data_IF_747178134605
#
_entry.id   IF_747178134605
#
_cell.length_a   1.000
_cell.length_b   1.000
_cell.length_c   1.000
_cell.angle_alpha   90.00
_cell.angle_beta   90.00
_cell.angle_gamma   90.00
#
_symmetry.space_group_name_H-M   'P 1'
#
loop_
_entity.id
_entity.type
_entity.pdbx_description
1 polymer ?
#
# COMPACT_ATOMS: atom_id res chain seq x y z
N UNK A 1 17.63 -35.54 -2.70
CA UNK A 1 16.61 -34.77 -1.57
C UNK A 1 17.26 -33.67 -1.55
N UNK A 2 15.79 -32.53 -1.58
CA UNK A 2 15.56 -31.37 -2.01
C UNK A 2 15.57 -30.62 -0.36
N UNK A 3 16.60 -30.01 0.47
CA UNK A 3 15.98 -29.35 1.75
C UNK A 3 15.86 -27.65 1.50
N UNK A 4 14.46 -27.70 0.97
CA UNK A 4 14.35 -25.83 0.87
C UNK A 4 13.81 -25.68 2.14
N UNK A 5 14.81 -25.55 2.95
CA UNK A 5 14.65 -24.22 4.31
C UNK A 5 13.54 -23.28 4.14
N UNK A 6 12.14 -23.36 3.66
CA UNK A 6 11.40 -22.37 2.92
C UNK A 6 10.92 -21.52 5.17
N UNK A 7 11.92 -20.32 4.75
CA UNK A 7 11.50 -19.98 6.28
C UNK A 7 10.53 -19.73 6.67
N UNK A 8 9.55 -19.91 7.70
CA UNK A 8 8.31 -19.40 8.98
C UNK A 8 8.06 -18.49 8.55
N UNK A 9 6.50 -18.22 8.04
CA UNK A 9 5.84 -16.24 8.56
C UNK A 9 6.41 -15.97 9.38
N UNK A 10 6.42 -17.04 10.82
CA UNK A 10 7.08 -16.46 12.31
C UNK A 10 8.15 -15.90 12.18
N UNK A 11 9.15 -16.03 11.35
CA UNK A 11 11.04 -15.69 11.58
C UNK A 11 10.82 -14.60 11.10
N UNK A 12 9.60 -14.22 10.00
CA UNK A 12 9.30 -13.12 8.87
C UNK A 12 9.22 -11.73 9.97
N UNK A 13 7.65 -11.92 10.69
CA UNK A 13 7.12 -11.26 12.17
C UNK A 13 8.18 -10.73 12.98
N UNK A 14 9.26 -11.49 13.23
CA UNK A 14 10.51 -11.47 13.71
C UNK A 14 11.32 -10.31 13.44
N UNK A 15 11.04 -10.60 12.17
CA UNK A 15 12.25 -9.36 11.31
C UNK A 15 11.71 -7.84 11.14
N UNK A 16 10.48 -7.99 10.66
CA UNK A 16 9.38 -6.39 10.11
C UNK A 16 9.61 -6.18 11.92
N UNK A 17 9.17 -6.64 12.75
CA UNK A 17 8.95 -6.46 13.82
C UNK A 17 10.70 -5.48 14.56
N UNK A 18 11.44 -5.98 14.44
CA UNK A 18 13.20 -5.73 14.76
C UNK A 18 13.64 -4.31 13.90
N UNK A 19 13.39 -4.41 13.05
CA UNK A 19 13.06 -3.62 12.15
C UNK A 19 12.35 -2.22 11.90
N UNK A 20 10.99 -2.34 12.45
CA UNK A 20 9.99 -1.23 12.90
C UNK A 20 10.14 -0.49 14.16
N UNK A 21 10.66 -1.67 15.15
CA UNK A 21 10.84 -0.63 16.69
C UNK A 21 12.46 -0.49 17.02
N UNK A 22 13.49 -0.61 16.37
CA UNK A 22 14.72 -0.21 16.21
C UNK A 22 14.84 1.16 15.54
N UNK A 23 15.15 2.05 16.68
CA UNK A 23 15.45 3.40 16.60
C UNK A 23 16.86 3.29 15.70
N UNK A 24 17.54 2.64 15.64
CA UNK A 24 18.70 2.77 14.66
C UNK A 24 18.10 2.30 12.75
N UNK A 25 17.12 2.01 12.59
CA UNK A 25 17.06 0.99 11.34
C UNK A 25 17.68 2.02 10.06
N UNK A 26 17.74 1.51 9.27
CA UNK A 26 18.61 2.23 8.18
C UNK A 26 17.96 2.24 6.90
N UNK A 27 17.94 2.99 5.90
CA UNK A 27 17.44 3.28 4.84
C UNK A 27 17.55 2.03 3.87
N UNK A 28 18.67 1.14 4.40
CA UNK A 28 18.57 -0.24 3.81
C UNK A 28 18.47 -1.19 4.47
N UNK A 29 17.64 -1.11 5.48
CA UNK A 29 17.08 -2.32 5.99
C UNK A 29 15.19 -2.22 5.57
N UNK A 30 15.04 -0.59 5.12
CA UNK A 30 13.77 -0.83 4.79
C UNK A 30 13.81 -1.31 3.36
N UNK A 31 14.57 -1.16 2.81
CA UNK A 31 14.61 -1.55 1.16
C UNK A 31 14.88 -3.25 0.84
N UNK A 32 15.72 -3.92 2.52
CA UNK A 32 15.10 -4.90 2.44
C UNK A 32 13.95 -5.77 2.50
N UNK A 33 13.19 -5.18 2.84
CA UNK A 33 11.73 -5.38 3.84
C UNK A 33 10.92 -4.86 2.72
N UNK A 34 11.22 -4.00 1.98
CA UNK A 34 10.36 -3.78 0.57
C UNK A 34 10.74 -4.83 -0.31
N UNK A 35 12.13 -5.67 -0.47
CA UNK A 35 12.03 -6.42 -1.17
C UNK A 35 11.01 -7.66 -0.63
N UNK A 36 11.31 -8.08 0.14
CA UNK A 36 10.47 -8.93 0.59
C UNK A 36 9.12 -9.27 0.61
N UNK A 37 8.63 -8.23 0.81
CA UNK A 37 6.85 -8.15 0.72
C UNK A 37 6.81 -7.70 -1.05
N UNK A 38 7.34 -7.33 -1.75
CA UNK A 38 7.23 -7.28 -3.02
C UNK A 38 6.79 -8.86 -3.58
N UNK A 39 7.20 -9.52 -3.45
CA UNK A 39 7.40 -11.47 -3.21
C UNK A 39 5.36 -11.56 -3.17
N UNK A 40 5.20 -11.24 -1.88
CA UNK A 40 3.93 -11.86 -1.05
C UNK A 40 2.58 -10.28 -1.40
N UNK A 41 3.25 -9.52 -1.51
CA UNK A 41 2.04 -8.39 -1.73
C UNK A 41 0.80 -8.26 -0.66
N UNK A 42 1.27 -8.41 0.32
CA UNK A 42 0.70 -8.67 1.57
C UNK A 42 0.17 -6.76 2.23
N UNK A 43 -1.04 -6.71 2.10
CA UNK A 43 -1.00 -5.14 2.09
C UNK A 43 -1.09 -4.20 3.79
N UNK A 44 -1.62 -5.35 5.05
CA UNK A 44 -0.91 -5.39 6.29
C UNK A 44 0.52 -4.85 6.34
N UNK A 45 1.30 -5.52 5.67
CA UNK A 45 2.67 -5.24 5.77
C UNK A 45 3.55 -4.15 5.22
N UNK A 46 2.42 -3.73 4.10
CA UNK A 46 2.65 -2.70 3.29
C UNK A 46 2.35 -1.24 4.33
N UNK A 47 0.92 -1.67 4.68
CA UNK A 47 0.59 -0.37 5.52
C UNK A 47 1.73 -0.07 6.97
N UNK A 48 1.92 -1.57 7.46
CA UNK A 48 2.60 -1.06 8.91
C UNK A 48 4.45 -0.43 8.27
N UNK A 49 4.77 -0.63 7.42
CA UNK A 49 5.78 0.07 6.64
C UNK A 49 5.45 1.23 6.31
N UNK A 50 4.18 1.93 5.82
CA UNK A 50 4.42 3.39 5.46
C UNK A 50 4.31 3.86 6.68
N UNK A 51 3.35 3.10 7.81
CA UNK A 51 3.65 3.89 9.09
C UNK A 51 4.64 4.17 9.76
N UNK A 52 5.62 3.50 9.37
CA UNK A 52 6.96 3.41 10.51
C UNK A 52 7.52 4.53 9.69
N UNK A 53 7.16 4.55 8.33
CA UNK A 53 8.09 5.71 7.18
C UNK A 53 7.09 7.04 7.98
N UNK A 54 6.03 7.07 8.06
CA UNK A 54 5.28 8.32 8.98
C UNK A 54 5.62 8.71 9.77
N UNK A 55 5.85 8.08 10.96
CA UNK A 55 6.16 8.10 12.11
C UNK A 55 8.07 8.71 12.29
N UNK A 56 8.56 8.30 11.64
CA UNK A 56 9.65 8.35 11.36
C UNK A 56 10.16 10.10 11.29
N UNK A 57 9.17 10.59 10.16
CA UNK A 57 9.77 11.58 9.91
C UNK A 57 9.05 12.52 10.39
N UNK A 58 8.17 12.32 11.58
CA UNK A 58 7.07 13.22 12.35
C UNK A 58 6.28 13.88 11.51
N UNK A 59 5.45 12.79 10.91
CA UNK A 59 4.27 13.58 9.66
C UNK A 59 3.12 13.63 10.73
N UNK A 60 2.49 15.04 10.94
CA UNK A 60 0.62 15.12 11.33
C UNK A 60 0.11 13.77 10.56
N UNK A 61 -1.17 14.27 11.07
CA UNK A 61 -2.60 13.08 10.27
C UNK A 61 -2.64 13.74 9.15
N UNK A 62 -3.17 15.26 9.61
CA UNK A 62 -3.09 15.93 8.11
C UNK A 62 -2.26 15.94 7.02
N UNK A 63 -1.17 16.17 6.86
CA UNK A 63 0.13 15.61 5.88
C UNK A 63 -0.14 14.36 5.61
N UNK A 64 -0.09 13.28 6.69
CA UNK A 64 -0.18 12.25 5.93
C UNK A 64 -1.86 11.67 5.16
N UNK A 65 -2.85 12.84 5.20
CA UNK A 65 -3.67 12.77 4.78
C UNK A 65 -3.82 13.11 2.85
N UNK A 66 -2.98 14.61 3.27
CA UNK A 66 -2.97 14.92 1.92
C UNK A 66 -1.89 14.12 1.14
N UNK A 67 -0.72 13.31 1.63
CA UNK A 67 0.31 12.18 1.10
C UNK A 67 -0.63 11.44 0.39
N UNK A 68 -1.66 10.82 1.13
CA UNK A 68 -2.25 9.23 0.63
C UNK A 68 -3.10 10.17 -0.28
N UNK A 69 -4.23 11.08 -0.73
CA UNK A 69 -4.96 11.76 -1.40
C UNK A 69 -3.87 12.00 -2.81
N UNK A 70 -2.69 12.67 -2.73
CA UNK A 70 -1.96 12.99 -3.30
C UNK A 70 -1.30 11.67 -4.29
N UNK A 71 -0.62 10.32 -3.82
CA UNK A 71 -0.87 8.96 -4.24
C UNK A 71 -1.96 8.71 -4.61
N UNK A 72 -2.76 8.66 -4.41
CA UNK A 72 -4.17 7.92 -5.34
C UNK A 72 -4.46 8.83 -6.26
N UNK A 73 -4.52 10.26 -6.24
CA UNK A 73 -4.94 10.93 -7.12
C UNK A 73 -3.87 10.62 -8.50
N UNK A 74 -2.36 10.64 -8.25
CA UNK A 74 -1.14 10.25 -8.94
C UNK A 74 -1.40 8.55 -9.63
N UNK A 75 -1.57 7.86 -9.20
CA UNK A 75 -2.20 6.40 -9.53
C UNK A 75 -3.49 6.29 -10.56
N UNK A 76 -4.59 7.22 -10.22
CA UNK A 76 -5.41 7.24 -11.37
C UNK A 76 -4.83 8.08 -12.54
N UNK A 77 -3.97 8.92 -12.54
CA UNK A 77 -3.57 9.54 -13.56
C UNK A 77 -2.62 8.57 -14.47
N UNK A 78 -2.07 7.82 -14.17
CA UNK A 78 -0.75 6.90 -14.70
C UNK A 78 -2.04 6.34 -15.94
N UNK A 79 -1.05 6.17 -16.95
CA UNK A 79 -1.92 6.06 -18.02
C UNK A 79 -2.42 4.89 -18.35
N UNK A 80 -2.28 3.63 -17.93
CA UNK A 80 -3.05 2.70 -18.23
C UNK A 80 -3.93 2.56 -17.01
N UNK A 81 -4.39 3.14 -15.50
CA UNK A 81 -5.17 3.46 -14.99
C UNK A 81 -6.29 3.99 -15.64
N UNK A 82 -5.76 5.36 -16.39
CA UNK A 82 -6.54 6.19 -16.93
C UNK A 82 -7.52 5.37 -18.00
N UNK A 83 -6.82 4.80 -18.76
CA UNK A 83 -7.37 4.32 -19.90
C UNK A 83 -9.00 3.28 -19.36
N UNK A 84 -8.21 2.36 -18.46
CA UNK A 84 -9.24 1.56 -17.75
C UNK A 84 -9.80 2.45 -17.43
N UNK A 85 -10.34 3.02 -16.42
CA UNK A 85 -11.27 4.45 -16.05
C UNK A 85 -12.30 4.85 -17.17
N UNK A 86 -11.58 5.34 -17.63
CA UNK A 86 -12.51 5.90 -19.30
C UNK A 86 -13.31 4.36 -19.84
N UNK A 87 -12.41 3.59 -20.42
CA UNK A 87 -13.34 2.42 -21.37
C UNK A 87 -14.31 1.86 -20.29
N UNK A 88 -13.74 1.34 -18.89
CA UNK A 88 -14.77 0.91 -18.50
C UNK A 88 -15.74 1.35 -17.74
N UNK A 89 -15.84 2.65 -16.88
CA UNK A 89 -16.76 3.37 -16.21
C UNK A 89 -16.99 4.80 -16.60
N UNK A 90 -16.57 5.00 -18.24
CA UNK A 90 -16.67 6.68 -18.36
C UNK A 90 -16.52 7.52 -17.32
N UNK A 91 -15.37 7.44 -16.99
CA UNK A 91 -14.70 8.13 -15.65
C UNK A 91 -13.16 9.29 -16.60
N UNK A 92 -13.31 10.18 -16.58
CA UNK A 92 -12.22 11.36 -17.05
C UNK A 92 -11.70 11.64 -15.71
N UNK A 93 -10.30 11.27 -15.39
CA UNK A 93 -9.51 11.33 -14.14
C UNK A 93 -8.89 12.47 -14.16
N UNK A 94 -9.03 12.98 -15.68
CA UNK A 94 -8.32 14.66 -15.79
C UNK A 94 -9.19 15.80 -15.42
N UNK A 95 -10.41 15.37 -15.52
CA UNK A 95 -11.51 15.99 -15.20
C UNK A 95 -12.25 16.14 -13.13
N UNK A 96 -11.48 15.57 -12.71
CA UNK A 96 -11.68 14.94 -11.04
C UNK A 96 -11.18 16.60 -10.59
N UNK A 97 -11.60 16.99 -9.61
CA UNK A 97 -11.43 17.65 -8.32
C UNK A 97 -11.06 16.76 -7.52
N UNK A 98 -10.58 17.36 -6.21
CA UNK A 98 -10.53 16.88 -4.98
C UNK A 98 -11.71 15.68 -4.49
N UNK A 99 -12.67 16.27 -4.75
CA UNK A 99 -14.08 15.49 -4.31
C UNK A 99 -14.25 13.99 -5.07
N UNK A 100 -13.68 14.25 -6.42
CA UNK A 100 -14.20 13.01 -7.82
C UNK A 100 -12.89 11.99 -7.45
N UNK A 101 -11.75 12.40 -6.94
CA UNK A 101 -10.79 11.31 -6.31
C UNK A 101 -10.88 11.08 -5.32
N UNK A 102 -11.60 11.45 -4.05
CA UNK A 102 -12.17 10.51 -3.13
C UNK A 102 -13.35 9.45 -3.44
N UNK A 103 -14.31 10.48 -4.45
CA UNK A 103 -15.21 9.28 -4.79
C UNK A 103 -14.76 8.05 -5.39
N UNK A 104 -14.02 8.18 -6.28
CA UNK A 104 -13.21 7.02 -7.03
C UNK A 104 -12.37 5.98 -6.06
N UNK A 105 -11.63 6.72 -4.68
CA UNK A 105 -11.10 5.81 -3.94
C UNK A 105 -11.98 5.17 -3.20
N UNK A 106 -12.85 5.47 -2.60
CA UNK A 106 -14.11 5.05 -2.01
C UNK A 106 -15.00 3.86 -2.39
N UNK A 107 -15.05 3.94 -4.06
CA UNK A 107 -15.64 3.23 -5.07
C UNK A 107 -15.11 1.76 -5.12
N UNK A 108 -13.86 1.97 -4.87
CA UNK A 108 -12.69 0.88 -5.27
C UNK A 108 -12.19 0.17 -4.13
N UNK A 109 -12.05 1.16 -2.76
CA UNK A 109 -12.05 0.53 -1.37
C UNK A 109 -13.19 -0.06 -0.98
N UNK A 110 -14.51 0.01 -1.96
CA UNK A 110 -15.80 -0.68 -1.59
C UNK A 110 -15.73 -2.20 -2.59
N UNK A 111 -15.29 -2.54 -3.56
CA UNK A 111 -15.24 -3.33 -4.55
C UNK A 111 -13.95 -4.02 -3.87
N UNK A 112 -12.77 -3.91 -3.35
CA UNK A 112 -11.71 -4.37 -2.85
C UNK A 112 -12.60 -5.02 -0.84
N UNK A 113 -12.82 -4.32 -0.70
CA UNK A 113 -13.82 -4.92 0.32
C UNK A 113 -14.94 -6.37 0.20
N UNK A 114 -15.87 -6.37 -0.88
CA UNK A 114 -16.77 -7.09 -0.80
C UNK A 114 -15.51 -8.00 -1.17
N UNK A 115 -14.45 -8.32 -2.12
CA UNK A 115 -13.95 -9.13 -3.31
C UNK A 115 -13.21 -10.29 -1.70
N UNK A 116 -12.49 -9.58 -1.06
CA UNK A 116 -12.11 -9.78 0.49
C UNK A 116 -13.21 -11.10 1.31
N UNK A 117 -14.16 -10.30 1.48
CA UNK A 117 -15.31 -10.72 2.05
C UNK A 117 -15.58 -11.82 1.27
N UNK A 118 -16.12 -11.92 -0.10
CA UNK A 118 -16.15 -12.87 -0.79
C UNK A 118 -15.41 -14.52 -0.77
N UNK A 119 -14.34 -13.80 -0.89
CA UNK A 119 -12.65 -15.42 -0.46
C UNK A 119 -12.77 -15.77 0.92
N UNK A 120 -13.81 -15.45 1.93
CA UNK A 120 -13.61 -15.28 3.24
C UNK A 120 -15.08 -16.38 3.75
N UNK A 121 -15.46 -16.67 2.80
CA UNK A 121 -16.70 -17.21 2.88
C UNK A 121 -16.86 -18.59 1.98
#
# INVERSE_FOLDING_TARGET
MANKNIKQPQDFKRKASKAATNPKATQQDFLELLTSIREEKDLDQMQELFVSIFSMYGLTTDEVAALLFSTMRQVLHEQQNKDMLADKFSIDVTKLGAEGVLRVQRALLSAYLDKVNTNEA
#
